data_IF_753622266073
#
_entry.id   IF_753622266073
#
_cell.length_a   1.000
_cell.length_b   1.000
_cell.length_c   1.000
_cell.angle_alpha   90.00
_cell.angle_beta   90.00
_cell.angle_gamma   90.00
#
_symmetry.space_group_name_H-M   'P 1'
#
loop_
_entity.id
_entity.type
_entity.pdbx_description
1 polymer ?
#
# COMPACT_ATOMS: atom_id res chain seq x y z
N UNK A 1 25.18 14.23 7.91
CA UNK A 1 24.73 14.31 7.46
C UNK A 1 23.31 13.47 6.88
N UNK A 2 21.95 13.59 8.07
CA UNK A 2 21.24 12.71 8.46
C UNK A 2 20.19 13.33 7.54
N UNK A 3 19.75 12.34 6.45
CA UNK A 3 17.89 13.03 5.96
C UNK A 3 16.97 12.90 6.49
N UNK A 4 16.43 13.75 7.12
CA UNK A 4 15.16 13.31 8.06
C UNK A 4 14.42 12.83 6.77
N UNK A 5 13.22 11.82 6.42
CA UNK A 5 12.72 11.96 5.47
C UNK A 5 11.54 12.69 5.94
N UNK A 6 11.31 13.71 5.84
CA UNK A 6 9.58 14.60 6.17
C UNK A 6 8.58 14.31 5.53
N UNK A 7 8.12 12.80 6.17
CA UNK A 7 6.61 12.72 5.62
C UNK A 7 5.37 13.49 5.70
N UNK A 8 5.06 14.12 4.31
CA UNK A 8 4.12 15.72 4.04
C UNK A 8 2.89 14.68 5.26
N UNK A 9 1.94 15.67 6.13
CA UNK A 9 1.38 15.49 6.75
C UNK A 9 0.08 14.80 5.83
N UNK A 10 -0.03 13.35 6.47
CA UNK A 10 -1.54 13.02 5.50
C UNK A 10 -2.25 13.48 5.63
N UNK A 11 -3.20 13.80 4.12
CA UNK A 11 -4.82 14.12 4.47
C UNK A 11 -5.69 13.43 5.33
N UNK A 12 -6.51 14.05 5.75
CA UNK A 12 -7.30 13.19 6.87
C UNK A 12 -8.26 12.54 5.67
N UNK A 13 -8.74 11.09 7.00
CA UNK A 13 -9.53 9.91 6.64
C UNK A 13 -10.14 10.16 5.07
N UNK A 14 -10.55 9.77 4.46
CA UNK A 14 -11.72 9.96 3.43
C UNK A 14 -12.97 9.44 4.30
N UNK A 15 -13.94 10.77 3.81
CA UNK A 15 -15.31 10.34 4.71
C UNK A 15 -15.86 9.86 3.53
N UNK A 16 -16.62 8.78 3.45
CA UNK A 16 -17.45 8.13 2.49
C UNK A 16 -16.72 8.50 1.15
N UNK A 17 -15.53 8.18 1.21
CA UNK A 17 -14.59 8.74 -0.19
C UNK A 17 -14.29 7.64 -0.75
N UNK A 18 -14.44 7.49 -2.02
CA UNK A 18 -13.64 6.95 -3.41
C UNK A 18 -12.67 7.12 -3.32
N UNK A 19 -11.50 6.01 -3.58
CA UNK A 19 -10.16 6.78 -3.63
C UNK A 19 -10.20 6.58 -5.34
N UNK A 20 -9.35 7.73 -5.75
CA UNK A 20 -8.87 7.94 -7.11
C UNK A 20 -8.12 7.36 -7.59
N UNK A 21 -7.92 6.17 -8.35
CA UNK A 21 -6.93 4.89 -8.23
C UNK A 21 -6.03 5.72 -9.85
N UNK A 22 -5.21 6.00 -10.18
CA UNK A 22 -4.30 6.25 -11.47
C UNK A 22 -3.82 5.08 -11.71
N UNK A 23 -4.52 4.24 -12.54
CA UNK A 23 -4.50 2.91 -13.71
C UNK A 23 -4.27 3.39 -14.93
N UNK A 24 -2.97 3.41 -15.35
CA UNK A 24 -3.14 3.04 -16.78
C UNK A 24 -2.34 1.31 -17.19
N UNK A 25 -1.76 1.95 -18.92
CA UNK A 25 -1.98 -0.06 -19.30
C UNK A 25 -0.64 -0.42 -18.67
N UNK A 26 0.67 0.52 -18.10
CA UNK A 26 1.82 0.03 -17.49
C UNK A 26 1.62 -0.08 -15.92
N UNK A 27 0.49 0.45 -15.37
CA UNK A 27 0.25 1.15 -13.86
C UNK A 27 -0.88 0.52 -13.30
N UNK A 28 -0.41 -0.21 -12.05
CA UNK A 28 -1.71 -0.83 -11.43
C UNK A 28 -1.74 -0.40 -9.76
N UNK A 29 -2.92 -0.91 -9.01
CA UNK A 29 -2.82 -0.65 -7.80
C UNK A 29 -2.20 -2.12 -6.65
N UNK A 30 -2.11 -1.61 -5.60
CA UNK A 30 -2.42 -2.39 -4.63
C UNK A 30 -3.36 -2.43 -3.34
N UNK A 31 -4.12 -3.30 -2.97
CA UNK A 31 -4.80 -2.79 -1.57
C UNK A 31 -4.16 -4.11 -0.61
N UNK A 32 -3.67 -3.58 0.37
CA UNK A 32 -3.50 -4.65 1.83
C UNK A 32 -4.53 -4.78 2.66
N UNK A 33 -4.87 -5.66 2.65
CA UNK A 33 -6.17 -5.95 3.57
C UNK A 33 -5.28 -6.34 5.14
N UNK A 34 -5.86 -5.95 6.10
CA UNK A 34 -5.34 -5.51 7.43
C UNK A 34 -6.01 -5.87 8.55
N UNK A 35 -5.79 -6.37 9.78
CA UNK A 35 -6.84 -6.11 11.16
C UNK A 35 -6.82 -4.77 11.66
N UNK A 36 -7.83 -4.62 12.09
CA UNK A 36 -8.14 -2.96 13.22
C UNK A 36 -6.81 -2.97 14.21
N UNK A 37 -6.37 -4.13 14.90
CA UNK A 37 -5.46 -3.55 15.46
C UNK A 37 -4.02 -2.61 14.84
N UNK A 38 -4.19 -2.80 13.67
CA UNK A 38 -2.91 -2.24 12.27
C UNK A 38 -3.17 -0.97 11.89
N UNK A 39 -4.20 -0.55 12.21
CA UNK A 39 -4.39 0.99 12.28
C UNK A 39 -3.42 1.87 12.37
N UNK A 40 -2.98 2.76 11.38
CA UNK A 40 -1.57 3.53 11.77
C UNK A 40 -0.16 2.58 11.11
N UNK A 41 -0.31 1.40 10.92
CA UNK A 41 0.98 0.85 10.92
C UNK A 41 1.52 1.11 9.18
N UNK A 42 2.74 1.75 8.94
CA UNK A 42 2.93 1.83 7.54
C UNK A 42 3.47 0.62 6.80
N UNK A 43 3.47 0.38 5.68
CA UNK A 43 3.72 -1.52 5.44
C UNK A 43 4.10 -0.61 3.67
N UNK A 44 5.64 -1.37 3.66
CA UNK A 44 6.20 -1.25 2.71
C UNK A 44 6.54 -2.49 1.40
N UNK A 45 6.16 -1.82 0.14
CA UNK A 45 6.83 -2.24 -1.33
C UNK A 45 7.53 -1.76 -1.44
N UNK A 46 8.42 -2.97 -2.54
CA UNK A 46 10.00 -2.80 -3.71
C UNK A 46 9.34 -3.53 -4.21
N UNK A 47 9.81 -3.45 -5.86
CA UNK A 47 10.19 -4.33 -6.71
C UNK A 47 10.77 -5.66 -6.48
N UNK A 48 10.51 -6.44 -6.60
CA UNK A 48 11.73 -7.83 -6.26
C UNK A 48 12.99 -7.55 -6.78
N UNK A 49 13.30 -6.41 -8.05
CA UNK A 49 14.38 -6.58 -8.40
C UNK A 49 15.41 -5.38 -7.97
N UNK A 50 14.62 -4.54 -7.26
CA UNK A 50 15.07 -3.02 -6.44
C UNK A 50 14.66 -3.23 -5.00
N UNK A 51 15.10 -3.94 -4.17
CA UNK A 51 14.52 -4.29 -2.71
C UNK A 51 14.72 -2.68 -1.94
N UNK A 52 15.27 -1.60 -2.21
CA UNK A 52 16.06 -0.34 -1.81
C UNK A 52 14.71 0.50 -2.25
N UNK A 53 14.20 0.63 -3.32
CA UNK A 53 13.14 1.18 -3.91
C UNK A 53 11.89 0.95 -3.41
N UNK A 54 11.53 1.45 -1.51
CA UNK A 54 10.70 1.43 -0.96
C UNK A 54 9.53 2.60 -1.23
N UNK A 55 8.36 1.98 -1.00
CA UNK A 55 7.26 3.22 -0.96
C UNK A 55 6.11 2.22 -0.33
N UNK A 56 6.21 2.89 0.71
CA UNK A 56 4.83 2.81 1.62
C UNK A 56 3.35 3.45 2.17
N UNK A 57 2.81 3.22 2.48
CA UNK A 57 1.46 3.62 2.97
C UNK A 57 1.07 3.45 4.28
N UNK A 58 0.21 3.90 4.71
CA UNK A 58 -0.30 3.75 6.25
C UNK A 58 -1.64 3.08 5.99
N UNK A 59 -2.22 2.03 7.32
CA UNK A 59 -3.34 1.30 7.24
C UNK A 59 -4.37 2.52 7.79
N UNK A 60 -5.46 2.29 7.10
CA UNK A 60 -6.51 3.29 7.52
C UNK A 60 -8.04 2.34 7.76
N UNK A 61 -8.98 2.93 8.32
CA UNK A 61 -10.21 2.36 8.42
C UNK A 61 -11.08 3.11 7.18
N UNK A 62 -11.47 2.05 6.40
CA UNK A 62 -12.00 2.14 5.29
C UNK A 62 -13.50 2.16 5.50
N UNK A 63 -14.49 2.85 5.63
CA UNK A 63 -16.16 2.88 5.96
C UNK A 63 -17.02 2.24 4.94
N UNK A 64 -17.62 1.14 4.75
CA UNK A 64 -18.66 0.92 4.12
C UNK A 64 -19.82 0.82 4.76
N UNK A 65 -21.06 0.62 3.88
CA UNK A 65 -22.03 1.04 4.35
C UNK A 65 -22.76 0.03 5.42
N UNK A 66 -21.69 -1.16 5.64
CA UNK A 66 -22.26 -2.54 6.68
C UNK A 66 -20.83 -2.50 7.22
N UNK A 67 -19.71 -2.04 7.01
CA UNK A 67 -18.66 -2.93 7.82
C UNK A 67 -17.78 -1.62 7.40
N UNK A 68 -16.87 -1.48 8.69
CA UNK A 68 -15.36 -0.65 8.32
C UNK A 68 -14.39 -1.91 8.03
N UNK A 69 -13.79 -1.89 6.97
CA UNK A 69 -12.18 -2.27 6.56
C UNK A 69 -11.07 -1.99 6.63
N UNK A 70 -10.42 -2.17 7.33
CA UNK A 70 -8.64 -1.72 7.47
C UNK A 70 -7.92 -2.09 6.78
N UNK A 71 -7.31 -1.34 5.81
CA UNK A 71 -6.59 -1.52 4.38
C UNK A 71 -5.48 -0.20 4.08
N UNK A 72 -4.83 -0.07 3.32
CA UNK A 72 -3.68 0.81 2.65
C UNK A 72 -3.85 0.61 1.54
N UNK A 73 -4.13 1.52 0.37
CA UNK A 73 -3.90 1.65 -0.66
C UNK A 73 -3.07 1.70 -1.38
N UNK A 74 -1.62 1.43 -2.12
CA UNK A 74 -1.15 2.01 -3.01
C UNK A 74 -0.54 1.88 -4.45
N UNK A 75 -0.39 3.60 -5.18
CA UNK A 75 -0.78 3.15 -6.55
C UNK A 75 -0.69 4.93 -6.67
N UNK A 76 0.44 5.07 -8.09
CA UNK A 76 0.59 3.97 -8.73
C UNK A 76 1.89 2.84 -8.77
N UNK A 77 1.97 1.94 -9.32
CA UNK A 77 2.76 1.12 -9.27
C UNK A 77 2.75 0.27 -10.23
N UNK A 78 3.96 0.51 -10.94
CA UNK A 78 4.93 0.01 -12.45
C UNK A 78 4.03 -1.77 -12.67
N UNK A 79 3.56 -2.07 -13.33
CA UNK A 79 3.44 -3.31 -13.68
C UNK A 79 5.25 -4.41 -13.35
N UNK A 80 4.86 -5.52 -12.51
CA UNK A 80 5.89 -6.20 -12.15
C UNK A 80 5.66 -7.37 -11.02
N UNK A 81 6.67 -7.58 -10.07
CA UNK A 81 6.68 -8.43 -9.06
C UNK A 81 7.05 -7.56 -7.83
N UNK A 82 6.66 -7.40 -7.00
CA UNK A 82 6.83 -6.62 -5.63
C UNK A 82 6.98 -8.02 -4.68
N UNK A 83 7.95 -7.19 -3.55
CA UNK A 83 8.38 -7.48 -2.65
C UNK A 83 7.24 -6.82 -0.91
N UNK A 84 6.41 -7.63 -0.41
CA UNK A 84 5.95 -6.60 0.78
C UNK A 84 6.94 -6.66 1.90
N UNK A 85 7.24 -5.97 2.76
CA UNK A 85 8.14 -6.03 3.71
C UNK A 85 7.27 -6.28 5.28
N UNK A 86 7.96 -6.84 5.83
CA UNK A 86 7.72 -7.34 7.63
C UNK A 86 7.98 -6.10 8.14
N UNK A 87 9.35 -5.95 8.12
CA UNK A 87 10.39 -4.66 8.41
C UNK A 87 11.57 -4.21 7.50
N UNK A 88 12.57 -3.36 7.84
CA UNK A 88 13.69 -3.29 7.08
C UNK A 88 14.07 -4.22 6.23
N UNK A 89 14.14 -5.27 6.83
CA UNK A 89 14.79 -6.77 6.48
C UNK A 89 14.42 -8.08 6.22
N UNK A 90 12.92 -8.18 6.49
CA UNK A 90 12.04 -9.52 6.54
C UNK A 90 11.24 -9.22 5.51
N UNK A 91 11.18 -9.83 4.46
CA UNK A 91 9.75 -10.18 3.58
C UNK A 91 8.66 -10.84 3.91
N UNK A 92 7.65 -9.87 4.03
CA UNK A 92 6.70 -10.85 4.48
C UNK A 92 6.10 -11.61 3.53
N UNK A 93 6.30 -11.15 2.07
CA UNK A 93 5.54 -12.20 0.76
C UNK A 93 5.52 -11.51 -0.45
N UNK A 94 5.37 -12.22 -1.68
CA UNK A 94 5.19 -11.13 -2.59
C UNK A 94 4.05 -10.84 -3.66
N UNK A 95 3.87 -10.04 -4.41
CA UNK A 95 2.56 -10.12 -5.20
C UNK A 95 3.36 -9.45 -6.58
N UNK A 96 1.84 -10.07 -7.36
CA UNK A 96 2.28 -8.80 -8.86
C UNK A 96 1.13 -7.97 -8.90
N UNK A 97 1.95 -7.06 -9.54
CA UNK A 97 1.24 -5.65 -10.01
C UNK A 97 1.25 -5.67 -11.59
N UNK A 98 -0.37 -6.39 -11.62
CA UNK A 98 -0.75 -6.13 -13.23
C UNK A 98 -1.35 -4.69 -13.67
N UNK A 99 -0.80 -3.84 -14.60
CA UNK A 99 -1.65 -2.69 -15.19
C UNK A 99 -2.82 -2.88 -15.63
N UNK A 100 -3.59 -1.75 -15.14
CA UNK A 100 -4.74 -1.81 -15.32
C UNK A 100 -5.82 -2.54 -14.66
N UNK A 101 -4.96 -2.66 -13.39
CA UNK A 101 -5.65 -3.82 -12.50
C UNK A 101 -5.57 -3.35 -10.88
N UNK A 102 -5.83 -3.71 -10.58
CA UNK A 102 -5.79 -3.78 -8.56
C UNK A 102 -5.36 -4.84 -8.47
N UNK A 103 -4.46 -5.24 -7.54
CA UNK A 103 -4.16 -6.60 -6.71
C UNK A 103 -4.32 -6.49 -5.35
N UNK A 104 -5.14 -6.99 -4.72
CA UNK A 104 -5.18 -7.81 -3.24
C UNK A 104 -4.26 -8.83 -2.40
N UNK A 105 -4.04 -8.49 -1.27
CA UNK A 105 -2.90 -8.84 -0.39
C UNK A 105 -3.33 -8.69 1.30
N UNK A 106 -3.33 -9.73 1.57
CA UNK A 106 -3.77 -10.16 2.78
C UNK A 106 -2.73 -10.34 3.66
N UNK A 107 -2.19 -9.34 4.64
CA UNK A 107 -1.67 -8.84 6.26
C UNK A 107 -2.33 -10.01 7.33
N UNK A 108 -1.42 -11.35 7.47
CA UNK A 108 -1.61 -12.05 8.07
C UNK A 108 -0.71 -12.48 9.13
#
# INVERSE_FOLDING_TARGET
>A
MTDVHTHAPLPAPSTEGSVVLDIGADTGAVIVHTRAEHDGLEIEVSPTDEPDRRTHAAVRPRHLADRTIHCLVISPLTAGEYTVWLDATTPHGTLTVTGGSVTEYHWS
#
